data_IF_190932988469
#
_entry.id   IF_190932988469
#
_cell.length_a   1.000
_cell.length_b   1.000
_cell.length_c   1.000
_cell.angle_alpha   90.00
_cell.angle_beta   90.00
_cell.angle_gamma   90.00
#
_symmetry.space_group_name_H-M   'P 1'
#
loop_
_entity.id
_entity.type
_entity.pdbx_description
1 polymer ?
#
# COMPACT_ATOMS: atom_id res chain seq x y z
N UNK A 1 -0.16 -35.67 44.01
CA UNK A 1 -0.04 -34.13 43.93
C UNK A 1 -1.10 -33.79 42.65
N UNK A 2 -2.21 -33.60 41.27
CA UNK A 2 -3.34 -33.33 40.54
C UNK A 2 -3.97 -33.30 41.87
N UNK A 3 -4.38 -34.35 42.62
CA UNK A 3 -5.53 -34.25 43.28
C UNK A 3 -5.05 -33.53 44.45
N UNK A 4 -4.52 -33.21 45.43
CA UNK A 4 -3.95 -32.58 46.38
C UNK A 4 -4.14 -30.98 46.29
N UNK A 5 -3.76 -30.50 44.86
CA UNK A 5 -3.93 -29.35 44.36
C UNK A 5 -4.99 -29.17 44.18
N UNK A 6 -6.15 -29.78 43.98
CA UNK A 6 -7.11 -29.74 43.74
C UNK A 6 -7.99 -29.71 44.50
N UNK A 7 -7.94 -29.87 45.57
CA UNK A 7 -8.28 -30.21 46.68
C UNK A 7 -8.43 -28.84 47.77
N UNK A 8 -6.65 -28.49 47.62
CA UNK A 8 -6.46 -27.22 48.30
C UNK A 8 -7.15 -26.11 47.56
N UNK A 9 -7.60 -25.92 46.30
CA UNK A 9 -7.72 -25.13 45.28
C UNK A 9 -9.25 -24.71 45.94
N UNK A 10 -9.96 -26.33 45.75
CA UNK A 10 -11.45 -26.33 46.25
C UNK A 10 -11.82 -25.55 47.89
N UNK A 11 -11.21 -25.81 48.76
CA UNK A 11 -11.44 -25.55 49.86
C UNK A 11 -10.87 -23.84 49.94
N UNK A 12 -10.68 -23.12 49.12
CA UNK A 12 -10.83 -21.80 48.89
C UNK A 12 -12.02 -20.92 49.08
N UNK A 13 -12.06 -19.96 49.88
CA UNK A 13 -13.55 -18.99 49.73
C UNK A 13 -13.58 -19.06 48.51
N UNK A 14 -13.00 -18.07 47.66
CA UNK A 14 -12.78 -17.93 45.96
C UNK A 14 -12.54 -18.51 45.12
N UNK A 15 -13.20 -19.85 44.89
CA UNK A 15 -12.57 -20.76 44.14
C UNK A 15 -13.56 -20.45 42.93
N UNK A 16 -14.61 -20.59 42.94
CA UNK A 16 -15.48 -20.01 41.75
C UNK A 16 -14.63 -18.67 41.01
N UNK A 17 -14.70 -17.84 41.40
CA UNK A 17 -13.80 -16.48 41.09
C UNK A 17 -12.71 -16.60 40.73
N UNK A 18 -11.93 -17.55 40.78
CA UNK A 18 -10.28 -18.46 40.67
C UNK A 18 -10.58 -19.57 39.29
N UNK A 19 -11.61 -20.04 39.26
CA UNK A 19 -11.69 -20.83 37.74
C UNK A 19 -12.45 -20.01 36.93
N UNK A 20 -13.03 -19.03 37.39
CA UNK A 20 -13.69 -17.91 36.15
C UNK A 20 -12.29 -16.94 35.32
N UNK A 21 -11.14 -16.86 36.14
CA UNK A 21 -10.00 -16.12 35.58
C UNK A 21 -9.85 -16.37 34.38
N UNK A 22 -9.46 -17.58 33.87
CA UNK A 22 -9.05 -18.01 32.73
C UNK A 22 -10.07 -17.59 31.02
N UNK A 23 -11.00 -18.22 31.45
CA UNK A 23 -11.69 -17.92 30.70
C UNK A 23 -12.04 -16.77 30.33
N UNK A 24 -11.95 -15.66 31.04
CA UNK A 24 -12.78 -13.97 31.50
C UNK A 24 -10.87 -13.33 30.74
N UNK A 25 -10.05 -13.74 31.24
CA UNK A 25 -8.95 -13.60 30.70
C UNK A 25 -8.78 -13.67 29.15
N UNK A 26 -8.90 -15.18 28.60
CA UNK A 26 -8.77 -15.35 27.54
C UNK A 26 -9.76 -14.89 26.51
N UNK A 27 -11.13 -14.11 26.98
CA UNK A 27 -12.41 -13.02 25.85
C UNK A 27 -11.86 -11.50 26.49
N UNK A 28 -10.73 -11.19 27.50
CA UNK A 28 -10.78 -10.08 27.27
C UNK A 28 -9.04 -9.65 26.54
N UNK A 29 -8.38 -10.37 27.03
CA UNK A 29 -7.37 -10.18 26.05
C UNK A 29 -7.76 -10.57 24.23
N UNK A 30 -8.87 -11.58 23.97
CA UNK A 30 -9.28 -11.53 22.60
C UNK A 30 -9.90 -10.36 21.97
N UNK A 31 -10.70 -9.52 23.32
CA UNK A 31 -11.88 -8.43 22.36
C UNK A 31 -10.21 -7.41 22.23
N UNK A 32 -9.54 -7.30 23.29
CA UNK A 32 -8.74 -6.47 23.77
C UNK A 32 -7.81 -6.14 22.00
N UNK A 33 -7.17 -7.46 22.01
CA UNK A 33 -6.30 -7.89 20.98
C UNK A 33 -7.15 -7.32 19.35
N UNK A 34 -8.33 -7.52 19.20
CA UNK A 34 -9.48 -7.26 17.78
C UNK A 34 -9.43 -5.53 18.02
N UNK A 35 -9.49 -4.95 19.31
CA UNK A 35 -9.67 -3.34 19.82
C UNK A 35 -8.44 -2.83 19.16
N UNK A 36 -7.38 -3.01 19.72
CA UNK A 36 -6.20 -2.41 19.01
C UNK A 36 -5.57 -2.88 17.48
N UNK A 37 -6.22 -3.83 16.76
CA UNK A 37 -5.70 -3.87 15.10
C UNK A 37 -7.13 -3.25 14.59
N UNK A 38 -7.90 -3.01 15.31
CA UNK A 38 -9.09 -1.82 14.79
C UNK A 38 -8.58 -0.27 14.56
N UNK A 39 -7.95 0.17 16.09
CA UNK A 39 -7.63 1.57 16.46
C UNK A 39 -6.65 1.82 15.49
N UNK A 40 -5.37 0.50 14.67
CA UNK A 40 -4.27 0.34 14.31
C UNK A 40 -4.69 1.12 12.70
N UNK A 41 -5.98 1.03 12.23
CA UNK A 41 -5.90 1.05 11.04
C UNK A 41 -7.60 2.38 11.06
N UNK A 42 -8.40 2.59 11.40
CA UNK A 42 -9.84 3.01 11.61
C UNK A 42 -9.21 3.95 12.88
N UNK A 43 -10.43 5.57 12.91
CA UNK A 43 -10.70 5.96 11.73
C UNK A 43 -9.73 6.82 10.59
N UNK A 44 -9.44 6.60 9.35
CA UNK A 44 -8.84 6.36 8.44
C UNK A 44 -8.67 8.72 8.16
N UNK A 45 -9.82 9.32 8.80
CA UNK A 45 -9.92 10.37 8.45
C UNK A 45 -9.77 10.58 10.61
N UNK A 46 -9.51 11.70 11.06
CA UNK A 46 -9.19 12.35 12.23
C UNK A 46 -10.63 12.45 12.78
N UNK A 47 -11.23 11.72 13.61
CA UNK A 47 -12.66 11.98 14.30
C UNK A 47 -12.47 12.14 15.68
N UNK A 48 -12.65 13.89 15.90
CA UNK A 48 -12.78 15.13 17.07
C UNK A 48 -12.34 16.27 16.80
N UNK A 49 -12.56 17.22 17.71
CA UNK A 49 -11.94 18.26 17.89
C UNK A 49 -10.82 18.86 17.44
N UNK A 50 -10.60 19.33 16.45
CA UNK A 50 -9.47 19.78 15.96
C UNK A 50 -9.66 21.50 16.71
N UNK A 51 -8.26 21.27 17.90
CA UNK A 51 -7.75 22.81 18.93
C UNK A 51 -5.97 22.51 17.96
N UNK A 52 -6.41 24.35 17.27
CA UNK A 52 -4.64 24.59 16.64
C UNK A 52 -4.04 25.20 18.34
N UNK A 53 -2.66 25.02 18.16
CA UNK A 53 -1.77 25.03 19.34
C UNK A 53 -2.45 24.01 21.02
N UNK A 54 -2.36 22.95 20.59
CA UNK A 54 -1.89 22.25 21.98
C UNK A 54 -0.22 21.80 22.22
N UNK A 55 0.02 21.43 23.34
CA UNK A 55 1.56 21.32 24.01
C UNK A 55 1.65 20.08 23.24
N UNK A 56 3.04 19.35 23.26
CA UNK A 56 3.16 18.14 22.29
C UNK A 56 2.90 17.84 21.08
N UNK A 57 2.03 18.48 20.27
CA UNK A 57 2.27 18.42 18.94
C UNK A 57 0.80 17.56 18.57
N UNK A 58 0.26 17.41 19.74
CA UNK A 58 -1.57 16.91 19.50
C UNK A 58 -2.35 17.78 18.60
N UNK A 59 -2.66 16.90 17.28
CA UNK A 59 -3.85 17.54 16.63
C UNK A 59 -5.29 18.02 17.07
N UNK A 60 -5.51 17.75 18.57
CA UNK A 60 -6.87 18.28 18.99
C UNK A 60 -7.15 16.54 19.44
N UNK A 61 -8.38 16.74 20.43
CA UNK A 61 -8.85 15.53 21.12
C UNK A 61 -9.86 15.55 20.44
N UNK A 62 -9.13 14.03 19.65
CA UNK A 62 -9.45 13.09 18.94
C UNK A 62 -8.90 11.80 18.30
N UNK A 63 -9.57 11.06 17.95
CA UNK A 63 -9.09 9.72 17.53
C UNK A 63 -8.63 9.91 16.29
N UNK A 64 -7.14 9.12 15.71
CA UNK A 64 -7.43 8.74 13.79
C UNK A 64 -7.05 7.33 14.23
N UNK A 65 -6.83 6.48 12.92
CA UNK A 65 -5.92 5.16 13.57
C UNK A 65 -4.42 5.87 12.95
N UNK A 66 -3.64 4.56 13.76
CA UNK A 66 -2.34 4.83 13.87
C UNK A 66 -1.23 5.24 12.55
N UNK A 67 -1.87 4.05 11.56
CA UNK A 67 -1.10 4.07 10.17
C UNK A 67 -1.72 5.34 9.73
N UNK A 68 -2.77 5.39 9.26
CA UNK A 68 -3.18 7.18 8.11
C UNK A 68 -2.53 7.94 9.17
N UNK A 69 -2.68 8.40 10.12
CA UNK A 69 -2.08 9.01 11.08
C UNK A 69 -0.29 9.44 10.22
N UNK A 70 0.48 8.27 10.36
CA UNK A 70 1.51 8.57 10.66
C UNK A 70 1.80 8.03 8.77
N UNK A 71 1.43 8.28 8.22
CA UNK A 71 1.25 7.99 6.41
C UNK A 71 2.79 8.21 5.33
N UNK A 72 2.91 9.68 5.87
CA UNK A 72 4.29 10.34 5.16
C UNK A 72 5.20 9.70 5.52
N UNK A 73 5.47 9.02 7.38
CA UNK A 73 6.96 8.70 7.94
C UNK A 73 7.31 7.59 7.03
N UNK A 74 5.77 6.75 6.85
CA UNK A 74 5.89 4.84 7.01
C UNK A 74 6.26 5.22 5.44
N UNK A 75 5.32 5.97 4.25
CA UNK A 75 6.01 5.58 2.83
C UNK A 75 7.16 5.74 2.19
N UNK A 76 7.67 6.49 2.88
CA UNK A 76 9.19 7.11 1.98
C UNK A 76 10.56 6.18 2.82
N UNK A 77 10.15 4.93 3.72
CA UNK A 77 11.17 4.02 3.87
C UNK A 77 10.67 2.89 3.26
N UNK A 78 9.05 2.68 2.90
CA UNK A 78 9.13 1.55 2.29
C UNK A 78 9.50 2.09 0.57
N UNK A 79 9.08 2.99 0.32
CA UNK A 79 9.49 3.76 -0.70
C UNK A 79 11.00 3.25 -1.63
N UNK A 80 11.64 3.42 -0.28
CA UNK A 80 12.93 3.40 -0.72
C UNK A 80 13.38 1.79 -0.76
N UNK A 81 13.02 1.22 -0.32
CA UNK A 81 12.95 -0.54 -0.56
C UNK A 81 12.50 -0.90 -1.59
N UNK A 82 11.83 -0.50 -2.06
CA UNK A 82 10.70 -0.87 -3.12
C UNK A 82 10.99 -0.56 -4.21
N UNK A 83 11.72 0.51 -4.35
CA UNK A 83 12.10 1.42 -5.60
C UNK A 83 13.72 1.09 -5.74
N UNK A 84 14.47 0.15 -5.39
CA UNK A 84 15.92 -0.09 -4.88
C UNK A 84 15.47 -1.99 -5.77
N UNK A 85 14.29 -2.46 -5.36
CA UNK A 85 13.81 -3.90 -6.00
C UNK A 85 12.97 -3.44 -7.81
N UNK A 86 12.53 -2.74 -7.66
CA UNK A 86 11.97 -2.33 -8.79
C UNK A 86 13.12 -2.37 -10.47
N UNK A 87 14.07 -2.41 -10.16
CA UNK A 87 15.00 -2.24 -11.17
C UNK A 87 15.23 -0.63 -11.86
N UNK A 88 15.83 -0.81 -13.02
CA UNK A 88 15.54 0.10 -13.85
C UNK A 88 15.11 0.86 -14.13
N UNK A 89 14.34 1.92 -14.21
CA UNK A 89 13.14 2.43 -14.78
C UNK A 89 13.11 2.05 -16.06
N UNK A 90 13.60 2.11 -17.21
CA UNK A 90 14.14 2.41 -18.57
C UNK A 90 13.36 0.63 -19.12
N UNK A 91 13.49 -0.86 -17.99
CA UNK A 91 13.10 -2.00 -18.36
C UNK A 91 11.74 -2.05 -18.03
N UNK A 92 11.35 -1.23 -16.86
CA UNK A 92 9.79 -1.35 -16.48
C UNK A 92 9.08 -0.34 -17.62
N UNK A 93 9.55 0.65 -18.37
CA UNK A 93 8.94 1.34 -19.03
C UNK A 93 9.04 0.84 -20.55
N UNK A 94 10.05 -0.31 -21.00
CA UNK A 94 9.93 -0.88 -22.02
C UNK A 94 8.91 -2.12 -21.79
N UNK A 95 8.97 -3.05 -20.91
CA UNK A 95 7.91 -3.57 -20.18
C UNK A 95 6.25 -3.36 -20.66
N UNK A 96 5.83 -1.74 -20.86
CA UNK A 96 4.79 -1.19 -20.81
C UNK A 96 5.16 -1.35 -22.94
N UNK A 97 5.24 -1.61 -23.06
CA UNK A 97 5.13 -1.57 -24.90
C UNK A 97 5.53 -0.13 -25.20
N UNK A 98 6.13 0.57 -25.26
CA UNK A 98 5.61 1.92 -25.57
C UNK A 98 5.34 2.31 -27.12
N UNK A 99 5.44 1.34 -27.62
CA UNK A 99 5.13 1.47 -29.30
C UNK A 99 3.59 0.72 -29.34
N UNK A 100 3.04 -0.07 -28.17
CA UNK A 100 1.41 0.13 -28.24
C UNK A 100 0.83 1.19 -27.74
N UNK A 101 1.51 1.95 -26.50
CA UNK A 101 1.15 3.14 -25.67
C UNK A 101 1.15 4.43 -26.88
N UNK A 102 2.33 4.40 -28.28
CA UNK A 102 2.14 5.50 -28.64
C UNK A 102 0.86 5.14 -30.02
N UNK A 103 0.68 3.72 -30.48
CA UNK A 103 -0.63 3.67 -31.22
C UNK A 103 -1.63 3.76 -30.18
N UNK A 104 -2.14 3.62 -29.34
CA UNK A 104 -3.19 3.63 -28.82
C UNK A 104 -3.61 5.70 -28.30
N UNK A 105 -2.70 5.92 -27.68
CA UNK A 105 -2.48 7.27 -27.74
C UNK A 105 -3.07 7.94 -29.47
N UNK A 106 -1.76 7.57 -29.85
CA UNK A 106 -2.31 8.32 -31.46
C UNK A 106 -3.97 7.68 -32.03
N UNK A 107 -4.78 7.33 -31.74
CA UNK A 107 -5.54 6.71 -32.19
C UNK A 107 -6.95 7.49 -31.38
N UNK A 108 -6.61 7.59 -29.94
CA UNK A 108 -7.54 8.67 -29.52
C UNK A 108 -7.59 10.11 -30.27
N UNK A 109 -6.07 10.57 -30.00
CA UNK A 109 -6.02 12.28 -30.43
C UNK A 109 -6.34 11.85 -31.50
N UNK A 110 -6.17 11.24 -32.75
CA UNK A 110 -6.79 11.48 -34.24
C UNK A 110 -8.34 11.65 -33.86
N UNK A 111 -8.97 10.77 -33.54
CA UNK A 111 -10.94 10.97 -33.80
C UNK A 111 -10.85 12.54 -33.09
N UNK A 112 -10.41 13.29 -32.28
CA UNK A 112 -10.83 14.63 -31.79
C UNK A 112 -9.43 15.43 -32.49
N UNK A 113 -8.50 15.42 -33.21
CA UNK A 113 -7.80 15.91 -33.82
C UNK A 113 -8.52 17.40 -34.35
N UNK A 114 -9.06 17.16 -35.52
CA UNK A 114 -10.16 18.37 -35.95
C UNK A 114 -10.48 19.00 -34.99
N UNK A 115 -11.34 18.84 -34.17
CA UNK A 115 -11.31 19.35 -33.30
C UNK A 115 -10.53 20.40 -32.06
N UNK A 116 -9.70 19.57 -31.59
CA UNK A 116 -8.75 20.21 -31.11
C UNK A 116 -8.04 21.36 -32.00
N UNK A 117 -7.69 20.95 -33.41
CA UNK A 117 -6.80 22.31 -34.21
C UNK A 117 -8.10 23.22 -34.41
N UNK A 118 -9.52 23.16 -34.37
CA UNK A 118 -9.88 24.35 -34.19
C UNK A 118 -10.34 25.33 -33.00
N UNK A 119 -10.34 24.33 -31.62
CA UNK A 119 -10.42 24.85 -30.56
C UNK A 119 -9.54 25.94 -30.62
N UNK A 120 -7.80 25.22 -30.86
CA UNK A 120 -6.33 26.36 -30.43
C UNK A 120 -6.72 27.14 -32.06
N UNK A 121 -7.29 27.11 -32.99
CA UNK A 121 -6.88 28.45 -34.32
C UNK A 121 -8.08 29.11 -33.69
N UNK A 122 -9.41 28.69 -32.99
CA UNK A 122 -10.28 29.28 -32.21
C UNK A 122 -9.95 30.47 -31.61
N UNK A 123 -9.23 29.66 -30.02
CA UNK A 123 -8.97 30.55 -29.33
C UNK A 123 -8.00 31.97 -29.13
N UNK A 124 -6.94 31.43 -30.42
CA UNK A 124 -5.98 32.48 -30.39
C UNK A 124 -6.09 33.66 -31.61
N UNK A 125 -6.60 32.82 -33.00
CA UNK A 125 -6.83 33.37 -34.15
C UNK A 125 -7.57 33.30 -34.52
N UNK A 126 -9.30 33.65 -34.26
CA UNK A 126 -10.30 33.88 -34.48
C UNK A 126 -10.52 34.49 -35.77
N UNK A 127 -10.09 35.32 -35.97
CA UNK A 127 -10.61 36.14 -37.29
C UNK A 127 -9.82 35.49 -38.41
N UNK A 128 -8.28 34.65 -38.24
CA UNK A 128 -7.42 33.74 -39.36
C UNK A 128 -8.65 33.10 -39.59
N UNK A 129 -8.94 32.09 -38.66
CA UNK A 129 -9.45 30.68 -38.89
C UNK A 129 -10.97 30.67 -39.22
N UNK A 130 -11.77 31.82 -38.64
CA UNK A 130 -13.34 31.98 -39.43
C UNK A 130 -13.09 32.50 -40.71
N UNK A 131 -12.31 32.99 -41.43
CA UNK A 131 -12.17 33.76 -42.72
C UNK A 131 -11.24 32.58 -44.01
N UNK A 132 -10.67 31.67 -43.44
CA UNK A 132 -9.50 30.48 -44.10
C UNK A 132 -10.27 29.72 -44.97
N UNK A 133 -10.62 29.80 -46.45
CA UNK A 133 -11.15 29.22 -47.47
C UNK A 133 -10.36 27.56 -46.71
N UNK A 134 -12.29 26.98 -47.12
CA UNK A 134 -12.03 25.48 -46.68
C UNK A 134 -10.76 24.65 -47.03
N UNK A 135 -10.40 24.87 -48.81
CA UNK A 135 -9.20 24.02 -49.29
C UNK A 135 -7.93 24.41 -48.03
N UNK A 136 -7.68 25.24 -47.56
CA UNK A 136 -6.50 25.46 -46.69
C UNK A 136 -7.02 24.75 -45.51
N UNK A 137 -7.71 24.74 -44.96
CA UNK A 137 -8.32 24.17 -43.72
C UNK A 137 -8.31 22.98 -43.80
N UNK A 138 -8.39 22.47 -44.85
CA UNK A 138 -8.58 20.36 -45.06
C UNK A 138 -7.31 20.55 -45.45
N UNK A 139 -6.63 20.72 -46.27
CA UNK A 139 -5.00 20.64 -45.92
C UNK A 139 -4.08 21.03 -44.98
N UNK A 140 -4.57 21.78 -44.14
CA UNK A 140 -3.87 21.80 -43.05
C UNK A 140 -4.10 19.99 -42.03
N UNK A 141 -5.98 19.89 -41.82
CA UNK A 141 -6.32 18.97 -40.97
C UNK A 141 -5.25 17.83 -41.73
N UNK A 142 -5.40 17.20 -43.00
CA UNK A 142 -4.61 16.29 -43.74
C UNK A 142 -2.63 16.38 -43.35
N UNK A 143 -2.91 17.74 -42.72
CA UNK A 143 -0.90 17.29 -43.01
C UNK A 143 -0.92 16.76 -41.67
N UNK A 144 -1.69 17.31 -40.97
CA UNK A 144 -1.69 16.85 -39.22
C UNK A 144 -1.82 15.52 -38.90
N UNK A 145 -3.04 14.61 -39.84
CA UNK A 145 -3.52 13.64 -39.69
C UNK A 145 -2.29 12.56 -40.22
N UNK A 146 -1.39 13.15 -41.39
CA UNK A 146 -0.55 12.16 -41.69
C UNK A 146 1.11 12.16 -40.80
N UNK A 147 0.94 13.31 -40.14
CA UNK A 147 2.09 13.40 -39.24
C UNK A 147 2.33 13.20 -37.98
N UNK A 148 1.20 12.76 -37.35
CA UNK A 148 0.48 12.54 -36.08
C UNK A 148 1.39 11.25 -35.72
N UNK A 149 1.14 10.47 -36.30
CA UNK A 149 2.00 8.76 -35.80
C UNK A 149 2.99 8.95 -35.76
N UNK A 150 4.11 9.79 -36.37
CA UNK A 150 5.20 9.39 -36.48
C UNK A 150 5.59 9.90 -35.18
N UNK A 151 5.08 11.43 -35.13
CA UNK A 151 5.06 12.59 -33.39
C UNK A 151 4.78 11.70 -32.81
N UNK A 152 3.78 11.25 -32.84
CA UNK A 152 3.31 10.63 -31.00
C UNK A 152 4.35 9.40 -30.83
N UNK A 153 4.70 8.77 -31.78
CA UNK A 153 5.78 7.42 -31.62
C UNK A 153 7.26 8.00 -31.05
N UNK A 154 7.73 8.88 -31.94
CA UNK A 154 9.02 10.31 -31.48
C UNK A 154 8.52 10.21 -30.09
N UNK A 155 7.82 10.88 -29.97
CA UNK A 155 7.74 11.74 -28.52
C UNK A 155 7.52 10.56 -27.56
N UNK A 156 6.62 9.45 -27.69
CA UNK A 156 6.15 8.42 -26.96
C UNK A 156 8.02 7.52 -26.35
N UNK A 157 8.10 7.33 -27.40
CA UNK A 157 10.21 6.75 -27.22
C UNK A 157 10.92 7.79 -26.58
N UNK A 158 10.65 8.84 -27.21
CA UNK A 158 11.59 9.85 -26.38
C UNK A 158 11.63 9.96 -24.80
N UNK A 159 10.39 10.14 -24.55
CA UNK A 159 9.78 9.90 -23.16
C UNK A 159 10.35 9.11 -22.64
N UNK A 160 9.86 7.48 -23.12
CA UNK A 160 10.43 6.87 -22.36
C UNK A 160 12.01 6.53 -22.36
N UNK A 161 12.82 6.33 -23.03
CA UNK A 161 14.39 6.81 -22.84
C UNK A 161 14.80 7.75 -21.92
N UNK A 162 14.02 8.79 -21.92
CA UNK A 162 14.20 9.96 -21.47
C UNK A 162 13.62 9.86 -19.48
N UNK A 163 12.92 8.81 -18.84
CA UNK A 163 11.92 8.46 -18.12
C UNK A 163 12.78 9.09 -16.88
N UNK A 164 14.27 8.22 -16.57
CA UNK A 164 15.02 8.25 -15.34
C UNK A 164 15.10 9.96 -14.90
N UNK A 165 15.66 10.76 -16.38
CA UNK A 165 15.57 12.11 -16.19
C UNK A 165 14.32 13.09 -15.97
N UNK A 166 13.02 12.35 -16.30
CA UNK A 166 11.99 13.30 -16.33
C UNK A 166 11.01 12.87 -15.27
N UNK A 167 11.48 11.99 -14.12
CA UNK A 167 10.26 11.28 -13.14
C UNK A 167 11.18 11.01 -11.97
N UNK A 168 10.44 11.85 -10.92
CA UNK A 168 11.01 11.54 -9.50
C UNK A 168 10.02 10.80 -8.99
N UNK A 169 10.46 9.07 -9.33
CA UNK A 169 9.75 7.94 -8.49
C UNK A 169 9.13 8.08 -6.93
N UNK A 170 10.27 8.13 -6.45
CA UNK A 170 10.43 8.46 -4.86
C UNK A 170 9.52 9.54 -4.48
N UNK A 171 9.24 10.97 -5.52
CA UNK A 171 8.04 11.70 -4.87
C UNK A 171 7.40 11.31 -5.01
N UNK A 172 6.86 11.06 -6.22
CA UNK A 172 5.63 10.54 -6.91
C UNK A 172 5.16 9.41 -5.75
N UNK A 173 5.84 8.60 -5.47
CA UNK A 173 5.18 7.36 -4.91
C UNK A 173 4.92 7.96 -3.54
N UNK A 174 5.58 8.89 -2.82
CA UNK A 174 5.23 9.04 -1.17
C UNK A 174 4.46 10.37 -1.29
N UNK A 175 4.32 10.84 -2.54
CA UNK A 175 2.91 11.94 -2.45
C UNK A 175 1.60 10.97 -2.87
N UNK A 176 1.79 10.13 -3.57
CA UNK A 176 0.25 9.37 -3.92
C UNK A 176 0.05 8.41 -2.63
N UNK A 177 1.15 8.12 -1.61
CA UNK A 177 0.56 7.12 -0.36
C UNK A 177 0.25 8.65 0.56
N UNK A 178 0.74 9.63 0.74
CA UNK A 178 0.14 11.21 1.66
C UNK A 178 -0.90 10.95 1.54
N UNK A 179 -1.17 11.53 0.44
CA UNK A 179 -2.45 12.03 -0.91
C UNK A 179 -3.77 11.03 -0.06
N UNK A 180 -3.66 9.75 -0.49
CA UNK A 180 -4.14 8.90 -0.49
C UNK A 180 -3.35 7.95 0.85
N UNK A 181 -4.79 8.33 2.23
CA UNK A 181 -3.91 7.49 3.66
C UNK A 181 -5.09 6.33 3.12
N UNK A 182 -6.06 6.07 1.96
CA UNK A 182 -6.86 4.95 2.00
C UNK A 182 -6.41 3.79 1.70
N UNK A 183 -5.66 4.07 0.30
CA UNK A 183 -4.60 3.22 -0.15
C UNK A 183 -3.72 2.65 0.78
N UNK A 184 -3.04 3.33 1.56
CA UNK A 184 -2.12 2.96 2.27
C UNK A 184 -2.47 2.07 3.59
N UNK A 185 -3.81 1.86 3.91
CA UNK A 185 -4.43 1.36 4.71
C UNK A 185 -5.19 0.07 4.10
N UNK A 186 -5.58 -0.38 2.72
CA UNK A 186 -6.13 -1.08 2.37
C UNK A 186 -4.47 -1.61 1.67
N UNK A 187 -3.22 -1.33 1.12
CA UNK A 187 -2.17 -2.24 1.28
C UNK A 187 -1.56 -3.19 2.31
N UNK A 188 -1.51 -2.23 3.49
CA UNK A 188 -1.49 -2.75 4.58
C UNK A 188 -2.55 -4.09 5.00
N UNK A 189 -4.11 -3.91 4.90
CA UNK A 189 -5.38 -4.74 5.34
C UNK A 189 -4.81 -5.77 4.16
N UNK A 190 -4.95 -6.14 3.30
CA UNK A 190 -4.46 -6.46 2.05
C UNK A 190 -3.35 -7.76 2.38
N UNK A 191 -2.21 -7.46 2.31
CA UNK A 191 -0.75 -7.92 2.82
C UNK A 191 -1.08 -8.69 4.17
N UNK A 192 -1.54 -8.21 5.13
CA UNK A 192 -1.77 -8.68 6.68
C UNK A 192 -2.68 -9.70 7.11
N UNK A 193 -3.79 -9.34 5.75
CA UNK A 193 -4.92 -9.88 6.49
C UNK A 193 -4.78 -11.27 7.35
N UNK A 194 -4.60 -12.32 6.46
CA UNK A 194 -4.43 -13.53 7.16
C UNK A 194 -3.65 -13.45 8.69
N UNK A 195 -2.48 -12.64 8.87
CA UNK A 195 -1.22 -12.51 9.88
C UNK A 195 -2.52 -11.98 10.86
N UNK A 196 -3.04 -10.85 10.63
CA UNK A 196 -4.07 -10.46 11.79
C UNK A 196 -5.36 -11.39 12.05
N UNK A 197 -5.55 -12.04 11.24
CA UNK A 197 -6.79 -12.96 11.26
C UNK A 197 -6.24 -14.18 12.35
N UNK A 198 -4.68 -14.56 12.18
CA UNK A 198 -4.07 -15.17 13.27
C UNK A 198 -3.58 -14.72 14.04
N UNK A 199 -3.26 -14.20 14.44
CA UNK A 199 -2.78 -12.92 15.82
C UNK A 199 -4.67 -13.16 16.61
N UNK A 200 -5.61 -12.48 15.60
CA UNK A 200 -6.89 -12.17 16.89
C UNK A 200 -7.56 -13.78 16.92
N UNK A 201 -6.94 -14.49 16.35
CA UNK A 201 -7.24 -16.37 17.25
C UNK A 201 -6.45 -16.83 17.92
N UNK A 202 -5.27 -16.85 17.64
CA UNK A 202 -4.31 -17.50 18.42
C UNK A 202 -4.29 -16.38 20.03
N UNK A 203 -5.09 -15.02 19.74
CA UNK A 203 -5.05 -14.33 21.28
C UNK A 203 -6.15 -14.66 22.39
N UNK A 204 -7.04 -15.58 22.00
CA UNK A 204 -7.58 -15.77 22.79
C UNK A 204 -7.00 -17.17 23.52
N UNK A 205 -6.19 -18.30 22.79
CA UNK A 205 -4.95 -19.21 23.76
C UNK A 205 -4.10 -18.65 24.39
N UNK A 206 -3.75 -17.26 23.67
CA UNK A 206 -2.82 -16.78 24.87
C UNK A 206 -3.83 -16.23 26.18
N UNK A 207 -4.42 -15.57 25.99
CA UNK A 207 -4.81 -15.46 26.91
C UNK A 207 -5.29 -16.23 28.27
N UNK A 208 -6.05 -17.04 27.52
CA UNK A 208 -5.96 -18.50 28.18
C UNK A 208 -4.93 -18.86 29.22
N UNK A 209 -3.51 -18.78 28.55
CA UNK A 209 -2.29 -19.29 29.04
C UNK A 209 -2.09 -18.30 30.19
N UNK A 210 -1.80 -17.07 30.08
CA UNK A 210 -1.56 -15.90 30.87
C UNK A 210 -2.89 -15.89 31.99
N UNK A 211 -4.40 -16.13 31.61
CA UNK A 211 -5.42 -16.29 32.75
C UNK A 211 -4.85 -17.39 33.59
N UNK A 212 -4.30 -18.69 33.15
CA UNK A 212 -3.70 -19.63 34.33
C UNK A 212 -2.82 -19.25 35.24
N UNK A 213 -1.98 -18.84 34.74
CA UNK A 213 -0.78 -17.77 35.69
C UNK A 213 -0.93 -16.72 36.52
N UNK A 214 -2.09 -16.03 35.95
CA UNK A 214 -2.77 -15.13 36.59
C UNK A 214 -3.22 -16.28 38.23
N UNK A 215 -4.78 -16.78 37.56
CA UNK A 215 -4.63 -17.96 38.89
C UNK A 215 -3.82 -18.20 39.51
N UNK A 216 -2.82 -18.67 39.19
CA UNK A 216 -1.38 -19.38 40.43
C UNK A 216 -1.00 -17.61 41.09
N UNK A 217 -0.92 -16.47 40.14
CA UNK A 217 -0.36 -15.54 40.99
C UNK A 217 -1.44 -14.97 42.64
N UNK A 218 -3.03 -14.70 41.98
CA UNK A 218 -3.85 -14.37 42.76
C UNK A 218 -4.16 -15.88 43.92
N UNK A 219 -3.42 -16.94 44.10
CA UNK A 219 -2.99 -17.81 44.49
C UNK A 219 -2.13 -17.40 46.04
N UNK A 220 -0.98 -17.02 45.65
CA UNK A 220 0.39 -16.69 46.41
C UNK A 220 -0.59 -15.17 47.16
N UNK A 221 -0.41 -14.52 45.92
CA UNK A 221 -0.81 -12.91 46.56
C UNK A 221 -2.16 -12.24 46.05
N UNK A 222 -3.11 -12.78 47.63
CA UNK A 222 -4.82 -12.59 47.17
C UNK A 222 -5.27 -11.19 47.36
N UNK A 223 -4.51 -10.22 46.28
CA UNK A 223 -5.03 -9.01 46.60
C UNK A 223 -5.62 -8.20 44.84
N UNK A 224 -6.75 -8.13 45.47
CA UNK A 224 -7.72 -7.53 44.09
C UNK A 224 -6.95 -6.39 43.15
N UNK A 225 -6.14 -5.52 43.40
CA UNK A 225 -5.05 -4.80 42.53
C UNK A 225 -4.35 -5.71 41.94
N UNK A 226 -3.95 -6.48 41.68
CA UNK A 226 -3.01 -7.42 40.92
C UNK A 226 -3.54 -7.94 40.23
N UNK A 227 -5.00 -7.91 39.51
CA UNK A 227 -5.77 -8.14 38.42
C UNK A 227 -5.61 -7.14 37.26
N UNK A 228 -5.69 -5.79 37.81
CA UNK A 228 -5.52 -4.77 36.91
C UNK A 228 -3.87 -4.09 36.37
N UNK A 229 -3.60 -4.71 37.72
CA UNK A 229 -1.85 -4.60 37.04
C UNK A 229 -0.98 -5.51 36.31
N UNK A 230 -1.59 -6.97 36.39
CA UNK A 230 -1.02 -7.90 35.45
C UNK A 230 -1.71 -8.03 34.39
N UNK A 231 -3.08 -7.25 34.05
CA UNK A 231 -3.69 -7.39 33.13
C UNK A 231 -2.67 -6.20 32.20
N UNK A 232 -2.62 -4.68 32.37
CA UNK A 232 -1.51 -4.17 31.61
C UNK A 232 -0.78 -4.64 31.59
N UNK A 233 0.41 -5.56 32.34
CA UNK A 233 1.13 -6.17 31.98
C UNK A 233 1.07 -7.18 30.83
N UNK A 234 0.08 -7.95 30.82
CA UNK A 234 -0.34 -9.17 29.80
C UNK A 234 -1.10 -8.57 29.08
N UNK A 235 -1.28 -7.31 28.65
CA UNK A 235 -1.95 -6.69 27.26
C UNK A 235 -0.41 -5.82 26.53
N UNK A 236 0.59 -5.08 27.17
CA UNK A 236 1.42 -5.04 26.70
C UNK A 236 2.10 -6.31 26.25
N UNK A 237 2.71 -6.99 26.81
CA UNK A 237 3.15 -8.62 26.50
C UNK A 237 2.57 -9.22 25.32
N UNK A 238 1.13 -8.98 25.40
CA UNK A 238 0.19 -9.64 24.15
C UNK A 238 0.73 -9.33 22.71
N UNK A 239 0.82 -7.84 22.95
CA UNK A 239 0.65 -7.13 21.99
C UNK A 239 2.26 -7.24 21.04
N UNK A 240 3.34 -7.10 22.18
CA UNK A 240 4.73 -7.91 21.75
C UNK A 240 5.05 -9.17 21.36
N UNK A 241 4.11 -10.13 21.78
CA UNK A 241 3.83 -11.27 21.27
C UNK A 241 3.63 -11.42 19.73
N UNK A 242 2.77 -10.54 19.44
CA UNK A 242 1.82 -10.64 18.34
C UNK A 242 2.39 -10.81 17.23
N UNK A 243 3.22 -8.91 17.08
CA UNK A 243 4.26 -8.40 16.09
C UNK A 243 5.43 -9.59 16.06
N UNK A 244 6.52 -10.11 17.49
CA UNK A 244 6.87 -11.26 17.39
C UNK A 244 6.51 -12.55 16.59
N UNK A 245 5.99 -12.94 16.48
CA UNK A 245 4.94 -14.23 15.62
C UNK A 245 5.11 -13.97 14.39
N UNK A 246 4.87 -12.64 14.19
CA UNK A 246 4.18 -12.16 12.58
C UNK A 246 5.45 -12.30 11.90
N UNK A 247 6.76 -11.69 12.35
CA UNK A 247 7.85 -11.35 11.68
C UNK A 247 9.46 -12.23 12.31
N UNK A 248 9.12 -12.81 13.04
CA UNK A 248 10.49 -13.74 13.93
C UNK A 248 9.56 -15.31 14.02
N UNK A 249 10.94 -16.54 13.84
CA UNK A 249 12.14 -16.04 13.17
C UNK A 249 11.93 -16.08 11.73
N UNK A 250 12.84 -14.98 11.12
CA UNK A 250 13.39 -14.83 9.98
C UNK A 250 13.32 -16.21 8.53
N UNK A 251 14.78 -17.11 9.71
CA UNK A 251 15.13 -17.94 8.90
C UNK A 251 14.18 -19.44 9.41
N UNK A 252 13.83 -20.20 8.77
CA UNK A 252 12.95 -21.34 9.84
C UNK A 252 13.13 -22.10 10.42
N UNK A 253 13.27 -22.21 11.58
CA UNK A 253 13.57 -22.67 12.50
C UNK A 253 13.43 -24.34 13.05
N UNK A 254 14.22 -25.13 12.48
CA UNK A 254 13.51 -26.79 12.50
C UNK A 254 13.21 -27.24 13.76
N UNK A 255 12.04 -27.44 14.76
CA UNK A 255 11.83 -27.85 16.07
C UNK A 255 11.92 -29.54 15.70
N UNK A 256 12.77 -30.43 16.31
CA UNK A 256 12.58 -31.99 16.59
C UNK A 256 11.50 -32.01 17.07
N UNK A 257 10.18 -32.79 16.61
CA UNK A 257 9.75 -33.63 17.63
C UNK A 257 9.14 -34.89 17.20
N UNK A 258 9.17 -35.71 18.17
CA UNK A 258 8.60 -36.95 18.06
C UNK A 258 6.84 -37.49 17.60
N UNK A 259 6.95 -37.53 16.58
CA UNK A 259 5.70 -37.72 15.72
C UNK A 259 4.91 -39.33 16.18
N UNK A 260 4.43 -39.52 17.15
CA UNK A 260 3.57 -40.73 17.55
C UNK A 260 2.61 -41.21 16.79
N UNK A 261 1.90 -40.45 15.44
CA UNK A 261 0.73 -40.38 15.14
C UNK A 261 0.77 -39.97 13.62
N UNK A 262 0.28 -40.99 12.87
CA UNK A 262 -0.10 -40.29 11.48
C UNK A 262 -1.69 -40.21 11.13
N UNK A 263 -2.42 -39.53 10.49
CA UNK A 263 -3.85 -39.43 10.17
C UNK A 263 -3.69 -40.26 8.57
N UNK A 264 -4.39 -41.47 8.69
CA UNK A 264 -4.59 -42.13 7.32
C UNK A 264 -5.68 -42.06 6.98
N UNK A 265 -6.40 -41.90 5.58
CA UNK A 265 -7.69 -41.58 5.22
C UNK A 265 -8.38 -43.02 4.82
N UNK A 266 -9.35 -43.92 5.62
CA UNK A 266 -10.05 -45.06 4.99
C UNK A 266 -10.99 -44.56 5.16
N UNK A 267 -11.96 -44.71 4.10
CA UNK A 267 -13.52 -44.88 3.48
C UNK A 267 -13.75 -43.86 3.93
N UNK A 268 -13.27 -42.32 3.40
CA UNK A 268 -13.57 -41.09 4.26
C UNK A 268 -13.64 -40.68 5.23
N UNK A 269 -13.24 -40.94 6.31
CA UNK A 269 -13.44 -40.79 7.53
C UNK A 269 -11.39 -40.54 7.87
N UNK A 270 -10.96 -39.83 8.75
CA UNK A 270 -9.74 -39.14 9.21
C UNK A 270 -9.36 -40.32 10.42
N UNK A 271 -8.80 -41.37 10.56
CA UNK A 271 -8.54 -42.58 11.99
C UNK A 271 -7.06 -42.32 11.42
N UNK A 272 -6.73 -42.42 13.40
CA UNK A 272 -5.54 -41.85 13.92
C UNK A 272 -4.48 -43.30 13.82
N UNK A 273 -3.63 -43.65 12.85
CA UNK A 273 -2.96 -44.54 13.58
C UNK A 273 -1.37 -44.81 14.20
N UNK A 274 -1.13 -45.27 14.93
CA UNK A 274 0.48 -44.67 15.96
C UNK A 274 1.02 -45.61 14.80
N UNK A 275 2.55 -45.04 14.68
CA UNK A 275 3.61 -45.44 13.93
C UNK A 275 4.95 -45.25 15.30
N UNK A 276 5.89 -46.21 14.74
CA UNK A 276 7.21 -46.03 15.38
C UNK A 276 7.49 -44.44 15.56
N UNK A 277 7.98 -44.75 17.07
CA UNK A 277 8.65 -42.97 16.69
C UNK A 277 9.82 -42.82 16.11
N UNK A 278 9.18 -41.77 15.37
CA UNK A 278 10.80 -40.77 14.35
C UNK A 278 9.93 -39.57 14.47
N UNK A 279 11.65 -39.26 14.47
CA UNK A 279 12.11 -37.60 14.33
C UNK A 279 11.29 -36.82 13.51
N UNK A 280 10.72 -36.14 13.29
CA UNK A 280 9.71 -35.26 12.34
C UNK A 280 10.36 -33.73 13.21
N UNK A 281 10.55 -32.94 11.40
CA UNK A 281 11.27 -31.40 12.23
C UNK A 281 9.69 -30.74 11.25
N UNK A 282 9.63 -29.49 12.62
CA UNK A 282 8.47 -28.82 12.68
C UNK A 282 9.12 -27.55 12.36
N UNK A 283 8.38 -26.86 10.99
CA UNK A 283 9.92 -25.42 10.16
C UNK A 283 8.75 -24.74 11.17
N UNK A 284 9.17 -23.71 12.34
CA UNK A 284 8.81 -22.60 12.81
C UNK A 284 9.57 -21.24 11.85
N UNK A 285 8.75 -20.43 11.78
CA UNK A 285 8.83 -19.81 11.16
C UNK A 285 7.76 -18.01 11.21
N UNK A 286 8.34 -16.67 11.20
CA UNK A 286 7.41 -15.58 11.44
C UNK A 286 5.98 -16.00 10.24
N UNK A 287 4.62 -15.61 10.82
CA UNK A 287 3.45 -15.44 9.48
C UNK A 287 4.11 -14.94 8.28
N UNK A 288 4.29 -13.57 8.11
CA UNK A 288 4.99 -13.25 6.65
C UNK A 288 6.02 -13.84 5.91
N UNK A 289 6.99 -14.66 6.38
CA UNK A 289 7.78 -15.27 6.01
C UNK A 289 7.43 -16.61 5.37
N UNK A 290 6.73 -16.77 5.87
CA UNK A 290 6.19 -18.74 5.85
C UNK A 290 4.93 -18.10 4.31
N UNK A 291 4.59 -16.94 4.13
CA UNK A 291 3.73 -16.96 3.06
C UNK A 291 4.37 -15.63 2.16
N UNK A 292 5.79 -15.91 2.39
CA UNK A 292 6.27 -14.85 1.56
C UNK A 292 6.17 -14.77 -0.13
N UNK A 293 5.70 -16.03 -0.84
CA UNK A 293 5.29 -15.85 -2.00
C UNK A 293 4.00 -15.47 -2.52
N UNK A 294 2.90 -16.04 -1.40
CA UNK A 294 1.12 -15.27 -1.31
C UNK A 294 1.49 -13.56 -1.05
N UNK A 295 2.30 -13.26 0.07
CA UNK A 295 2.73 -12.12 0.13
C UNK A 295 3.05 -11.10 -0.94
N UNK A 296 4.38 -11.62 -1.52
CA UNK A 296 4.79 -10.75 -2.50
C UNK A 296 4.26 -10.96 -3.51
N UNK A 297 3.12 -11.38 -3.99
CA UNK A 297 1.94 -11.49 -5.29
C UNK A 297 1.11 -10.25 -4.73
N UNK A 298 0.40 -10.55 -3.75
CA UNK A 298 -0.01 -9.55 -3.33
C UNK A 298 0.38 -8.06 -3.47
N UNK A 299 1.84 -7.70 -2.65
CA UNK A 299 2.45 -6.46 -2.85
C UNK A 299 2.75 -6.24 -3.85
N UNK A 300 2.96 -6.74 -5.03
CA UNK A 300 3.32 -6.99 -5.97
C UNK A 300 1.79 -6.21 -6.92
N UNK A 301 0.96 -6.48 -6.80
CA UNK A 301 -0.50 -6.43 -7.36
C UNK A 301 -1.07 -4.93 -7.14
N UNK A 302 -0.64 -4.31 -5.59
CA UNK A 302 -1.07 -3.22 -5.02
C UNK A 302 0.17 -2.02 -6.00
N UNK A 303 1.48 -2.54 -5.16
CA UNK A 303 2.63 -1.53 -6.03
C UNK A 303 1.74 -1.34 -7.48
N UNK A 304 2.25 -2.08 -8.40
CA UNK A 304 1.69 -2.03 -10.02
C UNK A 304 0.49 -1.65 -10.42
N UNK A 305 -0.78 -1.81 -9.81
CA UNK A 305 -1.92 -1.07 -10.36
C UNK A 305 -2.49 -0.03 -9.60
N UNK A 306 -1.57 0.37 -8.39
CA UNK A 306 -2.12 1.46 -7.33
C UNK A 306 -1.02 2.55 -7.27
N UNK A 307 0.34 2.18 -7.19
CA UNK A 307 1.28 3.06 -6.97
C UNK A 307 2.03 3.21 -8.29
N UNK A 308 2.48 2.65 -8.65
CA UNK A 308 3.67 2.90 -10.21
C UNK A 308 2.55 2.38 -11.87
N UNK A 309 1.24 3.33 -11.65
CA UNK A 309 0.55 3.02 -13.33
C UNK A 309 1.11 4.00 -13.63
N UNK A 310 0.86 3.77 -15.15
CA UNK A 310 1.07 4.81 -16.16
C UNK A 310 0.39 5.82 -16.11
N UNK A 311 -0.51 5.94 -15.80
CA UNK A 311 -1.58 7.40 -15.40
C UNK A 311 -0.40 8.58 -14.08
N UNK A 312 0.07 7.08 -13.04
CA UNK A 312 0.43 8.13 -11.91
C UNK A 312 1.90 8.72 -12.54
N UNK A 313 2.54 8.04 -13.40
CA UNK A 313 3.53 8.43 -14.08
C UNK A 313 3.72 9.38 -15.06
N UNK A 314 2.78 9.08 -15.93
CA UNK A 314 2.35 10.13 -17.17
C UNK A 314 2.25 11.36 -16.59
N UNK A 315 1.37 11.72 -15.23
CA UNK A 315 1.33 12.63 -14.37
C UNK A 315 2.37 13.23 -13.60
N UNK A 316 3.32 12.66 -13.22
CA UNK A 316 4.43 13.19 -12.81
C UNK A 316 5.21 13.77 -13.55
N UNK A 317 5.47 12.97 -14.70
CA UNK A 317 5.84 13.91 -15.62
C UNK A 317 5.56 15.25 -16.05
N UNK A 318 4.40 15.26 -16.37
CA UNK A 318 3.75 16.15 -16.95
C UNK A 318 3.32 17.50 -15.94
N UNK A 319 3.26 17.20 -14.30
CA UNK A 319 2.69 18.05 -13.48
C UNK A 319 3.73 18.11 -12.32
N UNK A 320 4.73 17.16 -12.25
CA UNK A 320 5.35 16.84 -11.34
C UNK A 320 6.92 17.42 -10.99
N UNK A 321 7.85 17.34 -10.35
CA UNK A 321 8.35 17.98 -9.95
C UNK A 321 9.77 18.59 -11.05
N UNK A 322 9.92 18.08 -12.20
CA UNK A 322 10.80 17.78 -13.52
C UNK A 322 9.45 18.11 -14.56
N UNK A 323 8.48 18.57 -14.72
CA UNK A 323 7.47 19.24 -15.52
C UNK A 323 8.00 19.83 -16.85
N UNK A 324 8.90 20.54 -16.77
CA UNK A 324 9.90 21.61 -17.26
C UNK A 324 10.48 21.02 -18.46
N UNK A 325 10.96 20.05 -17.98
CA UNK A 325 11.94 19.02 -18.77
C UNK A 325 10.98 18.20 -20.06
N UNK A 326 9.82 17.83 -19.13
CA UNK A 326 8.98 17.41 -19.90
C UNK A 326 8.24 17.95 -21.35
N UNK A 327 8.09 19.56 -20.66
CA UNK A 327 7.64 20.34 -21.54
C UNK A 327 8.72 20.69 -22.76
N UNK A 328 9.99 20.76 -22.87
CA UNK A 328 10.97 20.93 -23.38
C UNK A 328 11.14 19.77 -24.67
N UNK A 329 11.30 18.50 -23.88
CA UNK A 329 11.36 17.80 -24.89
C UNK A 329 9.49 17.43 -25.65
N UNK A 330 8.59 18.07 -25.27
CA UNK A 330 7.38 18.12 -25.96
C UNK A 330 7.32 19.42 -27.03
N UNK A 331 7.93 20.49 -26.61
CA UNK A 331 7.99 21.61 -27.73
C UNK A 331 9.14 21.47 -28.63
N UNK A 332 10.24 20.09 -28.47
CA UNK A 332 11.01 19.84 -30.05
C UNK A 332 10.10 19.10 -30.50
N UNK A 333 9.24 18.43 -30.37
CA UNK A 333 8.34 17.75 -31.13
C UNK A 333 7.14 18.38 -31.77
N UNK A 334 6.60 19.18 -31.08
CA UNK A 334 5.44 20.14 -31.16
C UNK A 334 5.99 21.26 -32.89
N UNK A 335 6.90 21.81 -31.98
CA UNK A 335 7.73 22.89 -32.83
C UNK A 335 8.24 22.64 -34.33
N UNK A 336 8.53 21.79 -34.34
CA UNK A 336 8.92 20.81 -35.83
C UNK A 336 7.57 20.89 -36.49
N UNK A 337 6.78 20.37 -36.05
CA UNK A 337 5.42 19.92 -36.91
C UNK A 337 5.00 21.72 -37.18
N UNK A 338 4.98 22.65 -36.67
CA UNK A 338 4.54 24.02 -36.70
C UNK A 338 5.65 24.71 -37.81
N UNK A 339 6.85 24.12 -37.58
CA UNK A 339 7.64 25.04 -38.56
C UNK A 339 7.81 24.17 -39.79
N UNK A 340 7.08 23.47 -40.42
CA UNK A 340 6.53 22.52 -41.73
C UNK A 340 6.36 24.03 -42.79
N UNK A 341 6.71 23.63 -43.89
CA UNK A 341 6.11 24.70 -44.60
C UNK A 341 4.71 25.38 -45.30
N UNK A 342 4.27 24.42 -45.16
CA UNK A 342 2.54 24.18 -45.41
C UNK A 342 2.14 24.87 -43.70
N UNK A 343 2.01 24.56 -42.99
CA UNK A 343 1.34 24.79 -41.61
C UNK A 343 2.31 26.58 -41.08
N UNK A 344 3.83 26.80 -41.26
CA UNK A 344 4.40 27.71 -40.96
C UNK A 344 4.14 28.95 -41.95
N UNK A 345 3.70 29.00 -43.55
CA UNK A 345 3.58 29.98 -44.88
C UNK A 345 2.08 30.23 -43.80
N UNK A 346 1.07 29.48 -43.34
CA UNK A 346 -0.67 30.08 -42.62
C UNK A 346 -0.15 30.60 -41.47
N UNK A 347 0.70 30.10 -40.57
CA UNK A 347 0.75 30.70 -38.98
C UNK A 347 1.18 32.51 -39.49
N UNK A 348 2.49 32.38 -40.47
CA UNK A 348 3.18 33.86 -40.64
C UNK A 348 2.24 34.62 -41.47
N UNK A 349 1.96 34.15 -42.35
CA UNK A 349 1.05 35.32 -43.13
C UNK A 349 -0.70 35.75 -42.07
N UNK A 350 -0.68 34.85 -40.81
CA UNK A 350 -1.79 35.38 -40.32
C UNK A 350 -1.59 35.91 -38.89
N UNK A 351 -0.11 35.96 -38.20
CA UNK A 351 0.07 36.00 -36.85
C UNK A 351 1.42 36.95 -37.00
N UNK A 352 1.98 37.70 -36.07
CA UNK A 352 2.73 38.50 -36.01
C UNK A 352 3.62 37.37 -34.86
N UNK A 353 5.06 37.74 -35.08
CA UNK A 353 6.10 36.94 -33.93
C UNK A 353 5.63 36.53 -32.75
N UNK A 354 5.38 37.56 -31.80
CA UNK A 354 4.40 37.82 -30.56
C UNK A 354 3.06 37.13 -30.57
N UNK A 355 2.61 36.89 -31.60
CA UNK A 355 1.20 36.21 -31.38
C UNK A 355 1.50 34.75 -31.98
N UNK A 356 2.51 34.34 -32.77
CA UNK A 356 3.08 33.10 -32.62
C UNK A 356 4.17 32.34 -31.55
N UNK A 357 4.82 33.30 -30.62
CA UNK A 357 4.96 32.50 -29.49
C UNK A 357 4.26 32.10 -28.62
N UNK A 358 3.44 33.13 -28.21
CA UNK A 358 2.18 32.78 -27.22
C UNK A 358 1.29 31.53 -28.03
N UNK A 359 0.88 31.29 -29.24
CA UNK A 359 0.33 30.21 -30.16
C UNK A 359 1.05 28.71 -29.70
N UNK A 360 2.69 29.08 -30.03
CA UNK A 360 3.37 27.85 -29.73
C UNK A 360 3.51 27.08 -28.06
N UNK A 361 2.88 28.36 -27.06
CA UNK A 361 3.36 27.71 -25.93
C UNK A 361 1.40 27.19 -25.77
N UNK A 362 0.15 27.64 -26.28
CA UNK A 362 -0.66 27.70 -26.02
C UNK A 362 -1.30 25.84 -26.90
N UNK A 363 -0.53 25.03 -27.76
CA UNK A 363 -0.93 24.42 -28.31
C UNK A 363 0.21 22.96 -27.42
N UNK A 364 1.27 23.49 -26.61
CA UNK A 364 2.12 22.62 -25.93
C UNK A 364 0.96 22.07 -24.52
N UNK A 365 0.46 23.39 -24.14
CA UNK A 365 -0.50 23.31 -22.87
C UNK A 365 -2.09 22.01 -23.47
N UNK A 366 -2.64 22.69 -24.88
CA UNK A 366 -3.62 21.75 -25.08
C UNK A 366 -2.89 20.32 -25.43
N UNK A 367 -2.15 19.98 -26.19
CA UNK A 367 -1.65 18.96 -26.35
C UNK A 367 -1.28 18.28 -24.54
N UNK A 368 -0.54 18.86 -24.09
CA UNK A 368 -0.55 17.82 -23.00
C UNK A 368 -1.80 17.43 -22.24
N UNK A 369 -3.06 18.19 -22.18
CA UNK A 369 -4.09 17.94 -22.00
C UNK A 369 -4.70 16.92 -22.82
N UNK A 370 -4.74 17.25 -24.18
CA UNK A 370 -5.21 16.03 -24.99
C UNK A 370 -4.65 14.64 -24.74
N UNK A 371 -3.27 14.58 -24.29
CA UNK A 371 -2.37 13.42 -24.56
C UNK A 371 -2.85 12.43 -22.74
N UNK A 372 -3.02 13.08 -22.02
CA UNK A 372 -3.45 12.56 -20.61
C UNK A 372 -4.86 11.89 -20.47
N UNK A 373 -5.88 12.33 -21.71
CA UNK A 373 -7.33 11.68 -21.60
C UNK A 373 -6.88 10.22 -21.87
N UNK A 374 -6.28 9.67 -23.18
CA UNK A 374 -6.33 8.37 -23.40
C UNK A 374 -5.43 7.75 -22.03
N UNK A 375 -4.79 8.18 -21.48
CA UNK A 375 -3.97 7.76 -20.63
C UNK A 375 -4.53 7.07 -19.40
N UNK A 376 -5.42 8.54 -19.06
CA UNK A 376 -6.94 7.54 -17.94
C UNK A 376 -7.15 6.53 -18.27
N UNK A 377 -7.49 5.68 -19.51
CA UNK A 377 -8.40 4.60 -19.85
C UNK A 377 -7.98 3.50 -18.99
N UNK A 378 -9.10 3.23 -18.70
CA UNK A 378 -8.90 2.46 -17.30
C UNK A 378 -8.18 0.43 -18.24
N UNK A 379 -8.76 0.26 -18.92
CA UNK A 379 -8.36 -0.62 -19.96
C UNK A 379 -6.54 -0.74 -20.38
N UNK A 380 -6.53 0.52 -20.67
CA UNK A 380 -4.64 0.59 -21.23
C UNK A 380 -4.30 0.46 -19.59
N UNK A 381 -4.51 0.92 -18.58
CA UNK A 381 -3.74 0.88 -17.48
C UNK A 381 -3.81 -0.39 -16.92
N UNK A 382 -5.22 -1.47 -16.99
CA UNK A 382 -4.99 -2.61 -16.87
C UNK A 382 -4.08 -3.35 -17.72
N UNK A 383 -4.00 -3.36 -18.75
CA UNK A 383 -3.13 -4.07 -19.78
C UNK A 383 -1.88 -3.85 -19.25
N UNK A 384 -1.44 -2.47 -19.24
CA UNK A 384 0.12 -2.64 -19.11
C UNK A 384 0.66 -2.94 -17.37
N UNK A 385 -0.45 -2.44 -16.85
CA UNK A 385 0.14 -3.22 -15.15
C UNK A 385 0.12 -4.61 -15.29
N UNK A 386 -0.58 -5.62 -15.91
CA UNK A 386 -0.22 -7.05 -16.08
C UNK A 386 0.82 -7.55 -16.61
N UNK A 387 0.99 -6.79 -17.67
CA UNK A 387 2.45 -7.16 -18.28
C UNK A 387 4.13 -7.09 -17.60
N UNK A 388 3.84 -5.48 -16.55
CA UNK A 388 4.98 -5.41 -15.50
C UNK A 388 4.75 -6.28 -14.13
N UNK A 389 3.24 -6.47 -13.83
CA UNK A 389 3.02 -7.40 -12.47
C UNK A 389 3.89 -8.69 -12.62
N UNK A 390 4.36 -9.42 -14.19
CA UNK A 390 5.21 -10.78 -13.57
C UNK A 390 6.87 -10.53 -13.71
N UNK A 391 7.00 -9.42 -14.13
CA UNK A 391 8.44 -8.54 -13.94
C UNK A 391 8.91 -8.66 -12.61
N UNK A 392 7.64 -7.65 -11.58
CA UNK A 392 7.91 -7.18 -10.42
C UNK A 392 7.97 -8.05 -9.68
N UNK A 393 6.32 -9.24 -9.35
CA UNK A 393 6.37 -9.77 -8.85
C UNK A 393 7.36 -11.46 -8.86
N UNK A 394 8.46 -11.65 -9.55
CA UNK A 394 9.57 -12.56 -9.95
C UNK A 394 10.38 -11.96 -8.87
N UNK A 395 10.67 -10.61 -8.92
CA UNK A 395 12.27 -9.81 -8.36
C UNK A 395 11.84 -10.37 -6.67
N UNK A 396 10.20 -9.68 -6.28
CA UNK A 396 10.22 -9.89 -4.71
C UNK A 396 10.11 -11.15 -4.22
N UNK A 397 9.46 -12.50 -5.43
CA UNK A 397 9.44 -13.40 -4.93
C UNK A 397 11.26 -13.81 -4.71
N UNK A 398 11.98 -13.51 -5.41
CA UNK A 398 13.47 -13.93 -5.32
C UNK A 398 14.62 -13.13 -4.65
N UNK A 399 13.42 -12.50 -3.42
CA UNK A 399 13.98 -11.89 -2.36
C UNK A 399 14.49 -13.32 -0.96
N UNK A 400 15.47 -12.92 -0.90
CA UNK A 400 15.77 -13.73 0.87
C UNK A 400 15.00 -13.39 1.71
N UNK A 401 14.15 -13.98 2.66
CA UNK A 401 13.43 -13.90 3.72
C UNK A 401 14.00 -12.15 4.75
N UNK A 402 15.37 -12.25 4.88
CA UNK A 402 15.91 -11.04 5.68
C UNK A 402 15.32 -9.46 4.53
N UNK A 403 15.81 -9.81 3.56
CA UNK A 403 15.09 -8.49 2.54
C UNK A 403 13.92 -8.16 2.08
N UNK A 404 12.98 -9.67 2.31
CA UNK A 404 11.93 -9.41 2.32
C UNK A 404 11.25 -8.96 3.18
N UNK A 405 11.64 -9.31 4.83
CA UNK A 405 11.55 -8.95 6.30
C UNK A 405 12.13 -6.86 5.99
N UNK A 406 12.68 -6.87 5.31
CA UNK A 406 12.91 -5.09 5.16
C UNK A 406 12.48 -4.09 4.41
N UNK A 407 11.59 -5.29 3.42
CA UNK A 407 10.57 -4.04 2.81
C UNK A 407 9.04 -4.17 3.85
N UNK A 408 8.52 -4.88 4.75
CA UNK A 408 7.54 -4.60 4.98
C UNK A 408 7.67 -4.54 6.70
N UNK A 409 8.42 -4.49 7.48
CA UNK A 409 8.85 -4.35 8.82
C UNK A 409 9.26 -3.31 9.08
N UNK A 410 9.68 -2.22 8.24
CA UNK A 410 9.65 -0.48 8.39
C UNK A 410 8.94 0.01 8.28
N UNK A 411 7.17 -0.49 8.22
CA UNK A 411 6.05 0.17 7.94
C UNK A 411 5.54 -0.61 9.77
N UNK A 412 6.23 -1.31 9.82
CA UNK A 412 5.52 -2.16 11.34
C UNK A 412 5.91 -1.49 12.45
N UNK A 413 7.50 -1.34 12.40
CA UNK A 413 8.41 -0.49 13.60
C UNK A 413 8.00 0.45 14.09
N UNK A 414 7.81 1.64 13.17
CA UNK A 414 7.31 2.61 13.45
C UNK A 414 6.10 2.29 14.84
N UNK A 415 5.31 1.36 14.71
CA UNK A 415 4.12 1.57 15.33
C UNK A 415 4.07 0.61 16.41
N UNK A 416 5.24 -0.52 16.71
CA UNK A 416 5.15 -1.62 17.64
C UNK A 416 5.17 -0.99 18.97
N UNK A 417 5.71 0.39 19.59
CA UNK A 417 5.83 0.64 20.62
C UNK A 417 4.72 1.98 20.90
N UNK A 418 3.97 2.31 20.38
CA UNK A 418 2.77 2.75 20.36
C UNK A 418 1.38 1.54 20.59
N UNK A 419 1.35 0.25 19.79
CA UNK A 419 0.31 -0.87 19.86
C UNK A 419 0.89 -1.20 21.40
N UNK A 420 1.90 -1.24 22.01
CA UNK A 420 2.44 -2.32 23.32
C UNK A 420 1.93 -1.42 24.28
N UNK A 421 2.23 0.13 24.28
CA UNK A 421 1.63 0.96 25.26
C UNK A 421 0.68 1.11 25.00
N UNK A 422 -0.25 1.26 23.89
CA UNK A 422 -2.12 1.09 23.83
C UNK A 422 -2.71 -0.03 24.38
N UNK A 423 -1.79 -1.50 24.21
CA UNK A 423 -1.87 -2.88 25.01
C UNK A 423 -1.96 -2.53 26.33
N UNK A 424 -1.10 -1.92 26.51
CA UNK A 424 -0.82 -2.13 28.41
C UNK A 424 -2.03 -0.95 29.02
N UNK A 425 -2.41 0.31 28.49
CA UNK A 425 -3.34 1.09 29.12
C UNK A 425 -5.32 0.37 28.74
N UNK A 426 -5.07 -0.32 27.93
CA UNK A 426 -6.97 -0.84 27.68
C UNK A 426 -6.47 -2.85 28.15
N UNK A 427 -5.60 -3.19 28.11
CA UNK A 427 -4.99 -4.19 29.53
C UNK A 427 -5.99 -3.62 30.72
N UNK A 428 -5.35 -2.74 31.27
CA UNK A 428 -5.47 -2.21 32.60
C UNK A 428 -6.77 -1.49 33.05
N UNK A 429 -7.46 -0.65 31.52
CA UNK A 429 -8.84 -0.88 31.78
C UNK A 429 -9.90 -2.07 31.75
N UNK A 430 -9.63 -2.63 31.19
CA UNK A 430 -10.19 -4.34 30.93
C UNK A 430 -10.03 -5.18 32.36
N UNK A 431 -8.71 -4.85 32.64
CA UNK A 431 -8.55 -5.93 34.12
C UNK A 431 -9.20 -5.02 35.44
N UNK A 432 -9.10 -3.24 35.22
CA UNK A 432 -10.33 -2.39 36.15
C UNK A 432 -11.54 -3.20 36.32
N UNK A 433 -12.31 -3.04 34.98
CA UNK A 433 -13.84 -3.59 34.29
C UNK A 433 -13.75 -5.19 35.07
N UNK A 434 -13.19 -5.93 35.22
CA UNK A 434 -12.88 -7.10 35.48
C UNK A 434 -13.01 -7.04 36.94
N UNK A 435 -12.13 -6.34 37.72
CA UNK A 435 -12.62 -6.28 38.86
C UNK A 435 -13.65 -5.65 39.76
N UNK A 436 -14.32 -4.51 39.13
CA UNK A 436 -15.51 -4.35 39.36
C UNK A 436 -16.78 -5.26 39.08
N UNK A 437 -16.37 -6.02 38.06
CA UNK A 437 -17.61 -6.44 37.76
C UNK A 437 -17.44 -8.17 38.49
N UNK A 438 -16.40 -8.95 39.16
CA UNK A 438 -16.02 -9.81 39.57
C UNK A 438 -16.05 -9.92 41.51
N UNK A 439 -15.37 -8.98 41.71
CA UNK A 439 -15.48 -8.39 43.24
C UNK A 439 -15.98 -7.40 43.81
N UNK A 440 -16.98 -6.54 43.26
CA UNK A 440 -17.54 -5.67 43.97
C UNK A 440 -19.15 -5.85 42.98
#
# INVERSE_FOLDING_TARGET
>A
MFSSVWQALSEHPEFIAMLTIPPVTAFVTWAHVWMALEMLFYPIKFWGIRINNMPFGLKGLGWQGIVPAKAGKISGKIVDQTLSKLGSLDEFFQAMEPEEMAEFITLTVDKNLESLIDEIMLERSYNLWTHMPYAIRRRIYSHVHAKLPDIMKSLVMDLTYNVESLVDMRQMIVSKMESDRKLMVDMFLRVGKKEINFIWKISALIGFGFGVVQMAIFYFVPQHWTVPFFAMVWGALTNWIAIWMVFNPVEPRFIPFVRLFRYEMVDGHKRIRWMRPHWHTYSWQGGFMKRQDEVSSVFAEIVVKELVTLENIMHEMMYGSRADQTRDLMKSHLYGMLEEPVVATTLKMGMNEQSLDHFKDMILDKSIDATMVPIRDPKLNTSRASKIFGLFEGRIRALTPKEFQNLLRPAFQEDEITLIVLGGITGFLAGWLHLVVVFF
#
